data_IF_165831111906
#
_entry.id   IF_165831111906
#
_cell.length_a   1.000
_cell.length_b   1.000
_cell.length_c   1.000
_cell.angle_alpha   90.00
_cell.angle_beta   90.00
_cell.angle_gamma   90.00
#
_symmetry.space_group_name_H-M   'P 1'
#
loop_
_entity.id
_entity.type
_entity.pdbx_description
1 polymer ?
#
# COMPACT_ATOMS: atom_id res chain seq x y z
N UNK A 1 5.42 9.00 -19.37
CA UNK A 1 5.75 7.62 -19.11
C UNK A 1 4.61 6.93 -18.32
N UNK A 2 4.29 5.78 -19.08
CA UNK A 2 3.13 4.97 -18.14
C UNK A 2 3.45 5.02 -16.97
N UNK A 3 2.82 5.09 -15.56
CA UNK A 3 3.10 4.56 -14.25
C UNK A 3 2.54 3.08 -14.38
N UNK A 4 3.61 1.97 -13.98
CA UNK A 4 3.68 0.71 -14.30
C UNK A 4 3.59 0.40 -12.04
N UNK A 5 2.15 -0.93 -12.32
CA UNK A 5 1.89 -0.65 -11.40
C UNK A 5 1.95 -2.49 -10.95
N UNK A 6 2.65 -3.32 -10.22
CA UNK A 6 3.05 -4.28 -9.94
C UNK A 6 2.31 -4.95 -8.47
N UNK A 7 1.47 -5.84 -8.45
CA UNK A 7 1.10 -6.34 -7.30
C UNK A 7 2.23 -7.71 -6.97
N UNK A 8 2.44 -7.48 -5.94
CA UNK A 8 4.01 -8.72 -5.96
C UNK A 8 3.13 -9.84 -4.84
N UNK A 9 2.05 -9.40 -4.14
CA UNK A 9 1.34 -10.39 -3.25
C UNK A 9 0.90 -10.07 -1.85
N UNK A 10 0.17 -10.27 -1.17
CA UNK A 10 -0.33 -9.66 0.28
C UNK A 10 -0.71 -8.36 0.25
N UNK A 11 -0.06 -7.51 0.68
CA UNK A 11 0.39 -6.14 0.88
C UNK A 11 1.39 -5.11 0.05
N UNK A 12 2.28 -6.24 -0.69
CA UNK A 12 3.58 -5.78 -1.33
C UNK A 12 3.36 -5.38 -3.11
N UNK A 13 3.70 -4.11 -2.89
CA UNK A 13 3.49 -3.56 -4.25
C UNK A 13 4.80 -2.43 -4.87
N UNK A 14 4.87 -2.95 -5.90
CA UNK A 14 5.99 -2.38 -6.89
C UNK A 14 5.31 -0.97 -7.68
N UNK A 15 5.58 0.25 -7.62
CA UNK A 15 5.46 1.26 -8.86
C UNK A 15 6.85 1.80 -9.34
N UNK A 16 6.84 1.27 -10.72
CA UNK A 16 7.94 2.27 -11.62
C UNK A 16 7.48 2.63 -12.65
N UNK A 17 8.07 4.79 -12.49
CA UNK A 17 7.77 5.44 -13.56
C UNK A 17 9.17 5.76 -13.86
N UNK A 18 9.40 6.94 -13.14
CA UNK A 18 10.75 7.99 -13.46
C UNK A 18 11.53 7.15 -11.89
N UNK A 19 10.93 6.54 -11.04
CA UNK A 19 11.56 6.25 -9.95
C UNK A 19 11.10 4.63 -9.83
N UNK A 20 11.95 3.87 -8.95
CA UNK A 20 11.48 2.54 -8.69
C UNK A 20 10.89 2.45 -6.88
N UNK A 21 9.25 2.00 -6.50
CA UNK A 21 8.96 2.80 -5.68
C UNK A 21 8.58 0.93 -4.90
N UNK A 22 9.12 0.71 -3.94
CA UNK A 22 8.04 -0.63 -3.26
C UNK A 22 7.11 -0.08 -2.20
N UNK A 23 6.55 -0.75 -1.29
CA UNK A 23 5.70 -0.18 -0.65
C UNK A 23 5.30 -2.02 -0.24
N UNK A 24 5.66 -1.81 1.35
CA UNK A 24 5.83 -3.34 2.32
C UNK A 24 5.67 -4.54 1.18
N UNK A 25 7.36 -4.39 1.06
CA UNK A 25 8.22 -5.80 0.53
C UNK A 25 8.32 -6.87 0.79
N UNK A 26 7.20 -8.24 1.36
CA UNK A 26 7.28 -9.06 1.58
C UNK A 26 7.38 -10.39 0.69
N UNK A 27 8.14 -11.32 0.85
CA UNK A 27 8.43 -12.42 0.15
C UNK A 27 8.42 -11.83 -1.55
N UNK A 28 9.70 -11.05 -1.20
CA UNK A 28 10.14 -10.82 -2.79
C UNK A 28 11.30 -11.66 -3.28
N UNK A 29 11.70 -11.76 -4.72
CA UNK A 29 12.51 -12.52 -5.57
C UNK A 29 13.87 -11.70 -5.51
N UNK A 30 15.11 -12.65 -5.18
CA UNK A 30 15.92 -12.22 -5.74
C UNK A 30 16.65 -11.28 -6.89
N UNK A 31 15.44 -11.66 -7.60
CA UNK A 31 16.07 -10.98 -9.67
C UNK A 31 14.90 -9.97 -9.24
N UNK A 32 13.96 -9.51 -7.94
CA UNK A 32 13.62 -7.96 -8.48
C UNK A 32 14.27 -6.85 -8.82
N UNK A 33 14.36 -5.68 -9.30
CA UNK A 33 14.59 -4.57 -9.65
C UNK A 33 15.24 -3.95 -8.48
N UNK A 34 16.10 -3.43 -8.18
CA UNK A 34 16.64 -2.24 -7.14
C UNK A 34 15.68 -1.05 -7.09
N UNK A 35 15.35 -0.79 -5.71
CA UNK A 35 14.49 0.17 -5.24
C UNK A 35 15.06 1.46 -5.02
N UNK A 36 14.51 2.66 -5.52
CA UNK A 36 15.02 4.32 -5.21
C UNK A 36 14.08 4.15 -4.01
N UNK A 37 13.26 4.04 -3.82
CA UNK A 37 12.10 4.16 -2.57
C UNK A 37 11.72 2.91 -2.05
N UNK A 38 12.07 2.77 -0.50
CA UNK A 38 10.96 1.61 0.22
C UNK A 38 10.17 2.13 0.64
N UNK A 39 8.98 2.17 1.10
CA UNK A 39 7.91 2.36 2.26
C UNK A 39 7.39 1.26 3.09
N UNK A 40 7.66 1.15 4.20
CA UNK A 40 6.63 0.41 5.09
C UNK A 40 5.90 1.62 5.82
N UNK A 41 4.49 0.47 5.98
CA UNK A 41 3.09 1.02 6.15
C UNK A 41 3.40 0.94 8.12
N UNK A 42 3.96 -0.29 8.67
CA UNK A 42 4.07 -0.78 9.78
C UNK A 42 5.20 -1.73 9.96
N UNK A 43 5.36 -2.68 11.42
CA UNK A 43 6.50 -3.33 11.40
C UNK A 43 5.77 -4.93 11.58
N UNK A 44 4.29 -4.83 11.09
CA UNK A 44 3.91 -6.66 11.20
C UNK A 44 4.83 -7.13 10.06
N UNK A 45 5.41 -8.26 10.18
CA UNK A 45 6.31 -9.33 9.95
C UNK A 45 6.04 -9.35 8.39
N UNK A 46 4.62 -9.58 8.05
CA UNK A 46 3.92 -9.47 6.51
C UNK A 46 4.28 -8.31 5.77
N UNK A 47 4.26 -6.96 6.35
CA UNK A 47 4.91 -5.62 5.89
C UNK A 47 6.17 -5.40 6.34
N UNK A 48 6.93 -5.42 7.43
CA UNK A 48 8.33 -5.17 7.05
C UNK A 48 8.80 -6.52 7.25
N UNK A 49 9.88 -6.70 6.10
CA UNK A 49 11.13 -7.91 6.09
C UNK A 49 12.07 -7.10 5.60
N UNK A 50 13.03 -7.35 6.94
CA UNK A 50 14.71 -6.55 7.03
C UNK A 50 15.14 -7.21 5.67
N UNK A 51 15.27 -8.71 5.11
CA UNK A 51 15.95 -9.74 4.61
C UNK A 51 15.24 -9.12 2.98
N UNK A 52 14.01 -8.61 3.19
CA UNK A 52 13.19 -8.57 1.80
C UNK A 52 13.64 -7.38 1.21
N UNK A 53 13.92 -6.33 2.35
CA UNK A 53 14.13 -4.63 1.73
C UNK A 53 15.65 -5.00 1.41
N UNK A 54 16.88 -5.37 1.74
CA UNK A 54 17.72 -5.54 1.40
C UNK A 54 18.20 -6.51 0.20
N UNK A 55 16.99 -7.42 -0.30
CA UNK A 55 17.55 -7.66 -1.51
C UNK A 55 17.39 -6.80 -2.46
N UNK A 56 16.12 -5.70 -2.37
CA UNK A 56 16.08 -4.85 -3.41
C UNK A 56 16.81 -3.56 -2.99
N UNK A 57 17.51 -3.33 -2.12
CA UNK A 57 18.62 -1.84 -1.55
C UNK A 57 19.96 -2.12 -1.77
N UNK A 58 20.24 -0.68 -2.53
CA UNK A 58 21.62 -0.09 -2.12
C UNK A 58 21.97 0.99 -1.31
N UNK A 59 23.03 1.68 -1.34
CA UNK A 59 23.41 2.73 -0.38
C UNK A 59 22.96 4.00 -0.78
N UNK A 60 22.22 3.80 -1.99
CA UNK A 60 20.93 5.15 -2.46
C UNK A 60 19.75 4.55 -2.05
N UNK A 61 19.27 3.94 -1.65
CA UNK A 61 17.99 3.29 -1.40
C UNK A 61 17.47 3.66 -0.37
N UNK A 62 16.51 5.36 -0.36
CA UNK A 62 15.99 5.62 0.73
C UNK A 62 14.92 4.79 1.37
N UNK A 63 14.57 4.42 2.56
CA UNK A 63 13.51 3.63 3.51
C UNK A 63 13.16 4.34 4.53
N UNK A 64 11.80 4.53 4.08
CA UNK A 64 10.78 5.23 4.75
C UNK A 64 9.70 4.66 5.19
N UNK A 65 9.60 5.24 6.56
CA UNK A 65 8.46 4.14 7.93
C UNK A 65 8.07 5.32 8.86
N UNK A 66 6.93 4.75 9.27
CA UNK A 66 6.57 5.67 10.85
C UNK A 66 7.42 4.70 12.26
N UNK A 67 8.27 4.12 11.97
CA UNK A 67 8.96 3.29 12.81
C UNK A 67 10.46 3.87 12.97
N UNK A 68 11.41 3.74 13.77
CA UNK A 68 13.11 3.75 13.68
C UNK A 68 13.31 2.55 13.82
N UNK A 69 14.12 1.99 12.90
CA UNK A 69 14.79 0.90 12.78
C UNK A 69 16.15 0.99 12.17
N UNK A 70 17.04 0.32 12.10
CA UNK A 70 18.59 -0.14 11.42
C UNK A 70 18.64 0.23 9.93
N UNK A 71 17.65 -0.15 9.06
CA UNK A 71 17.64 0.29 8.10
C UNK A 71 16.48 1.40 7.59
N UNK A 72 15.78 2.12 8.15
CA UNK A 72 14.62 3.15 8.09
C UNK A 72 16.20 4.22 7.77
N UNK A 73 15.81 4.87 6.81
CA UNK A 73 16.64 6.57 6.44
C UNK A 73 16.22 7.64 6.97
N UNK A 74 14.38 7.52 6.45
CA UNK A 74 13.42 8.54 7.36
C UNK A 74 12.57 8.50 7.53
N UNK A 75 12.13 8.87 9.16
CA UNK A 75 10.55 8.70 9.91
C UNK A 75 9.70 9.67 9.40
N UNK A 76 8.33 8.94 9.41
CA UNK A 76 7.17 9.84 8.48
C UNK A 76 6.24 9.66 9.84
N UNK A 77 5.32 10.80 9.70
CA UNK A 77 4.15 10.34 10.82
C UNK A 77 2.82 10.75 9.78
N UNK A 78 1.48 10.38 10.68
CA UNK A 78 0.75 11.00 9.70
C UNK A 78 0.00 12.02 9.81
N UNK A 79 -0.15 12.66 8.43
CA UNK A 79 -0.19 13.65 8.00
C UNK A 79 1.20 14.27 7.02
N UNK A 80 2.44 13.96 7.32
CA UNK A 80 3.83 14.71 7.06
C UNK A 80 4.02 14.23 5.62
N UNK A 81 4.50 14.75 4.92
CA UNK A 81 4.52 14.86 3.38
C UNK A 81 6.29 14.93 3.50
N UNK A 82 7.27 13.87 2.60
CA UNK A 82 8.40 13.82 1.97
C UNK A 82 8.51 13.63 0.32
N UNK A 83 9.36 14.89 -0.30
CA UNK A 83 9.92 14.70 -1.53
C UNK A 83 11.15 13.71 -1.53
N UNK A 84 11.27 12.52 -2.33
CA UNK A 84 12.23 12.17 -3.21
C UNK A 84 12.79 11.97 -4.29
N UNK A 85 13.70 12.62 -5.04
CA UNK A 85 13.48 12.40 -6.41
C UNK A 85 12.61 13.82 -6.84
N UNK A 86 12.08 13.20 -7.81
CA UNK A 86 10.57 13.24 -8.35
C UNK A 86 8.69 12.81 -7.61
N UNK A 87 9.00 11.92 -6.82
CA UNK A 87 8.29 11.10 -5.85
C UNK A 87 8.18 12.20 -4.78
N UNK A 88 6.70 12.47 -4.17
CA UNK A 88 5.89 12.66 -3.04
C UNK A 88 5.22 12.03 -2.86
N UNK A 89 5.69 12.28 -1.68
CA UNK A 89 5.18 10.43 -0.26
C UNK A 89 3.97 11.44 0.79
N UNK A 90 3.12 11.32 0.93
CA UNK A 90 2.02 11.72 2.08
C UNK A 90 2.06 10.79 2.85
N UNK A 91 1.90 10.61 3.93
CA UNK A 91 1.78 9.31 5.07
C UNK A 91 -0.15 9.88 5.56
N UNK A 92 -0.94 8.89 5.56
CA UNK A 92 -2.24 9.10 6.35
C UNK A 92 -2.14 8.13 7.10
N UNK A 93 -2.78 8.46 8.22
CA UNK A 93 -3.03 7.53 9.32
C UNK A 93 -3.90 5.91 8.67
N UNK A 94 -3.32 4.92 9.44
CA UNK A 94 -3.89 3.74 9.11
C UNK A 94 -4.23 2.87 10.46
N UNK A 95 -5.40 2.56 11.19
CA UNK A 95 -5.64 1.62 12.24
C UNK A 95 -6.88 1.19 12.31
N UNK A 96 -7.46 0.61 13.36
CA UNK A 96 -8.42 -0.37 13.27
C UNK A 96 -9.01 0.48 14.26
N UNK A 97 -10.66 0.79 14.14
CA UNK A 97 -11.70 1.33 14.89
C UNK A 97 -12.24 0.41 15.72
N UNK A 98 -12.07 -0.70 15.36
CA UNK A 98 -13.47 -1.31 16.29
C UNK A 98 -12.17 -3.09 16.63
N UNK A 99 -11.11 -3.05 16.43
CA UNK A 99 -10.36 -4.51 16.14
C UNK A 99 -9.26 -3.60 17.20
N UNK A 100 -8.39 -5.01 17.55
CA UNK A 100 -7.10 -4.58 18.58
C UNK A 100 -5.68 -4.72 17.63
N UNK A 101 -6.03 -5.05 16.29
CA UNK A 101 -4.33 -5.37 15.79
C UNK A 101 -3.61 -4.37 15.19
N UNK A 102 -4.15 -3.01 15.24
CA UNK A 102 -4.07 -1.80 14.24
C UNK A 102 -4.02 -0.61 14.92
N UNK A 103 -3.81 -0.29 16.64
CA UNK A 103 -4.22 0.39 17.34
C UNK A 103 -3.76 2.23 16.87
N UNK A 104 -4.41 2.92 16.88
CA UNK A 104 -4.43 4.20 16.50
C UNK A 104 -3.19 4.98 17.02
N UNK A 105 -2.66 4.40 18.16
CA UNK A 105 -1.57 4.93 19.03
C UNK A 105 -0.19 4.97 18.71
N UNK A 106 -0.41 3.76 17.60
CA UNK A 106 0.71 3.18 17.13
C UNK A 106 1.62 4.21 16.04
N UNK A 107 0.54 5.38 15.64
CA UNK A 107 0.46 6.47 14.59
C UNK A 107 1.38 5.40 13.04
N UNK A 108 0.63 4.36 12.61
CA UNK A 108 0.97 3.95 11.40
C UNK A 108 0.13 4.31 10.48
N UNK A 109 0.73 4.46 9.20
CA UNK A 109 0.21 4.68 7.66
C UNK A 109 0.24 3.93 6.52
N UNK A 110 -0.45 4.67 5.87
CA UNK A 110 -0.78 4.65 4.31
C UNK A 110 -0.03 5.47 3.79
N UNK A 111 0.25 5.27 2.61
CA UNK A 111 0.97 6.31 1.36
C UNK A 111 -0.32 6.70 0.69
N UNK A 112 0.18 8.32 0.03
CA UNK A 112 -0.58 8.43 -0.98
C UNK A 112 0.99 8.81 -1.89
N UNK A 113 1.34 8.48 -3.08
CA UNK A 113 2.36 8.63 -4.07
C UNK A 113 2.09 9.36 -4.90
N UNK A 114 2.65 10.14 -5.40
CA UNK A 114 2.69 11.30 -6.15
C UNK A 114 3.71 10.96 -6.89
N UNK A 115 3.58 10.11 -8.25
CA UNK A 115 4.81 9.60 -8.97
C UNK A 115 4.11 9.98 -10.52
N UNK A 116 4.96 10.34 -11.23
CA UNK A 116 4.58 9.95 -12.95
C UNK A 116 3.08 11.28 -13.13
N UNK A 117 2.82 11.89 -12.08
CA UNK A 117 2.14 12.64 -12.71
C UNK A 117 0.11 12.04 -12.03
N UNK A 118 0.76 10.90 -11.48
CA UNK A 118 -0.32 10.05 -10.94
C UNK A 118 -0.35 9.67 -9.33
N UNK A 119 -1.64 9.34 -8.21
CA UNK A 119 -1.37 9.63 -7.38
C UNK A 119 -2.05 7.98 -7.04
N UNK A 120 -1.20 7.50 -6.20
CA UNK A 120 -1.36 5.91 -6.16
C UNK A 120 -1.50 5.96 -4.45
N UNK A 121 -2.69 5.40 -3.79
CA UNK A 121 -3.18 5.43 -2.47
C UNK A 121 -2.73 4.30 -2.41
N UNK A 122 -1.95 3.56 -1.01
CA UNK A 122 -1.63 2.07 -0.46
C UNK A 122 -2.47 2.51 0.91
N UNK A 123 -3.39 1.80 1.26
CA UNK A 123 -4.13 2.01 2.87
C UNK A 123 -3.16 1.69 3.74
N UNK A 124 -1.99 0.79 3.48
CA UNK A 124 -1.87 0.04 4.66
C UNK A 124 -2.65 -0.69 5.33
N UNK A 125 -2.59 -1.59 6.53
CA UNK A 125 -3.33 -2.25 7.48
C UNK A 125 -4.80 -1.31 7.99
N UNK A 126 -5.64 -1.50 7.49
CA UNK A 126 -6.79 -0.47 8.28
C UNK A 126 -7.78 -1.09 8.53
N UNK A 127 -9.02 -0.24 9.12
CA UNK A 127 -10.27 0.02 9.21
C UNK A 127 -10.72 1.13 7.96
N UNK A 128 -12.37 1.50 7.71
CA UNK A 128 -12.58 2.23 7.01
C UNK A 128 -12.35 3.59 8.07
N UNK A 129 -11.71 4.61 8.08
CA UNK A 129 -11.85 5.83 9.07
C UNK A 129 -12.19 7.11 8.53
N UNK A 130 -12.62 7.86 8.99
CA UNK A 130 -13.41 8.91 8.39
C UNK A 130 -12.23 9.89 7.83
N UNK A 131 -11.07 9.79 7.66
CA UNK A 131 -9.80 10.42 7.24
C UNK A 131 -9.72 10.19 5.89
N UNK A 132 -10.56 8.99 5.28
CA UNK A 132 -10.52 8.60 3.85
C UNK A 132 -10.89 9.50 3.10
N UNK A 133 -12.07 10.15 3.43
CA UNK A 133 -13.15 11.52 2.95
C UNK A 133 -12.65 12.48 2.05
N UNK A 134 -11.19 12.74 2.88
CA UNK A 134 -9.75 13.72 2.38
C UNK A 134 -9.19 13.46 1.27
N UNK A 135 -9.36 11.71 0.62
CA UNK A 135 -8.27 11.39 -0.45
C UNK A 135 -8.87 11.06 -1.80
N UNK A 136 -8.22 11.74 -2.38
CA UNK A 136 -8.38 11.38 -4.07
C UNK A 136 -7.15 10.93 -4.32
N UNK A 137 -7.47 9.38 -5.47
CA UNK A 137 -6.22 8.74 -6.00
C UNK A 137 -6.48 8.51 -7.24
N UNK A 138 -5.35 8.62 -8.22
CA UNK A 138 -5.61 7.92 -9.43
C UNK A 138 -5.88 6.32 -9.12
N UNK A 139 -5.87 5.51 -8.42
CA UNK A 139 -5.28 4.14 -7.98
C UNK A 139 -5.29 4.08 -6.61
N UNK A 140 -6.07 2.82 -5.60
CA UNK A 140 -6.08 2.60 -4.35
C UNK A 140 -5.76 1.29 -4.29
N UNK A 141 -4.99 0.62 -3.37
CA UNK A 141 -5.01 -0.56 -2.92
C UNK A 141 -5.61 -0.40 -1.35
N UNK A 142 -6.81 -1.54 -1.13
CA UNK A 142 -7.04 -1.29 -0.35
C UNK A 142 -7.27 -3.29 0.16
N UNK A 143 -7.47 -3.34 1.76
CA UNK A 143 -7.28 -4.72 1.90
C UNK A 143 -8.62 -5.03 2.39
N UNK A 144 -8.99 -6.43 1.60
CA UNK A 144 -10.50 -7.08 2.00
C UNK A 144 -10.35 -8.60 2.29
N UNK A 145 -8.99 -8.34 3.31
CA UNK A 145 -8.71 -10.13 3.36
C UNK A 145 -9.68 -10.50 5.12
N UNK A 146 -10.11 -9.26 5.52
CA UNK A 146 -11.18 -9.45 6.65
C UNK A 146 -9.62 -9.79 8.15
N UNK A 147 -10.71 -10.40 9.12
CA UNK A 147 -9.91 -10.74 10.26
C UNK A 147 -9.15 -9.35 11.04
N UNK A 148 -7.94 -8.81 10.63
CA UNK A 148 -7.10 -8.27 10.91
C UNK A 148 -7.48 -6.23 10.04
N UNK A 149 -8.30 -6.55 8.93
CA UNK A 149 -8.14 -5.39 8.48
C UNK A 149 -9.76 -5.39 7.96
N UNK A 150 -9.88 -4.34 6.70
CA UNK A 150 -11.61 -4.78 5.99
C UNK A 150 -11.68 -6.03 5.75
N UNK A 151 -12.87 -6.25 5.53
CA UNK A 151 -13.54 -7.44 5.14
C UNK A 151 -14.37 -6.83 3.59
N UNK A 152 -14.56 -6.95 2.67
CA UNK A 152 -15.43 -7.10 1.43
C UNK A 152 -16.29 -6.24 1.17
N UNK A 153 -17.51 -6.27 2.18
CA UNK A 153 -18.33 -5.23 2.60
C UNK A 153 -17.35 -4.09 3.07
N UNK A 154 -16.86 -4.18 3.97
CA UNK A 154 -16.46 -2.55 4.85
C UNK A 154 -15.56 -2.07 3.70
N UNK A 155 -14.20 -2.70 2.90
CA UNK A 155 -13.88 -1.66 1.89
C UNK A 155 -14.63 -1.47 0.72
N UNK A 156 -15.49 -2.26 0.62
CA UNK A 156 -16.65 -1.40 -0.33
C UNK A 156 -16.96 -0.20 0.09
N UNK A 157 -17.63 -0.05 0.99
CA UNK A 157 -17.90 1.38 2.03
C UNK A 157 -16.87 2.28 1.91
N UNK A 158 -15.44 1.77 2.27
CA UNK A 158 -14.60 2.56 2.42
C UNK A 158 -14.30 2.97 1.00
N UNK A 159 -14.35 2.37 -0.18
CA UNK A 159 -14.33 3.04 -1.97
C UNK A 159 -15.18 4.25 -1.73
N UNK A 160 -16.29 4.38 -1.15
CA UNK A 160 -17.21 5.14 -1.52
C UNK A 160 -16.98 6.68 -0.68
N UNK A 161 -15.73 6.60 0.41
CA UNK A 161 -15.47 7.61 0.68
C UNK A 161 -14.02 8.47 0.17
N UNK A 162 -13.26 7.50 -0.58
CA UNK A 162 -12.16 7.60 -1.33
C UNK A 162 -12.69 8.20 -2.67
N UNK A 163 -11.77 8.86 -3.23
CA UNK A 163 -12.53 9.25 -4.72
C UNK A 163 -11.23 8.95 -5.65
N UNK A 164 -11.73 7.67 -5.89
CA UNK A 164 -10.58 6.75 -6.88
C UNK A 164 -11.10 6.50 -8.51
N UNK A 165 -10.37 6.41 -9.41
CA UNK A 165 -10.46 5.91 -10.46
C UNK A 165 -10.55 4.22 -10.35
N UNK A 166 -9.66 4.20 -9.74
CA UNK A 166 -9.09 2.39 -10.25
C UNK A 166 -8.90 1.73 -8.36
N UNK A 167 -9.76 0.72 -8.18
CA UNK A 167 -9.18 0.01 -7.08
C UNK A 167 -8.45 -1.56 -7.27
N UNK A 168 -7.80 -1.30 -6.45
CA UNK A 168 -6.92 -3.27 -6.40
C UNK A 168 -6.97 -3.80 -4.89
N UNK A 169 -8.10 -4.44 -4.76
CA UNK A 169 -8.15 -5.37 -4.05
C UNK A 169 -6.58 -5.84 -3.21
N UNK A 170 -6.46 -6.04 -1.89
CA UNK A 170 -5.12 -6.97 -1.66
C UNK A 170 -4.77 -7.41 0.06
N UNK A 171 -3.96 -7.62 0.53
CA UNK A 171 -4.15 -8.93 1.97
C UNK A 171 -5.23 -9.85 1.77
N UNK A 172 -5.31 -10.31 0.88
CA UNK A 172 -5.47 -11.90 1.00
C UNK A 172 -5.19 -12.45 -0.18
N UNK A 173 -5.58 -14.07 0.24
CA UNK A 173 -5.06 -15.16 -0.11
C UNK A 173 -3.47 -15.66 0.42
N UNK A 174 -3.23 -15.26 0.99
CA UNK A 174 -1.79 -15.78 1.92
C UNK A 174 -2.47 -15.95 3.75
N UNK A 175 -1.89 -15.19 4.29
CA UNK A 175 -1.98 -15.30 5.84
C UNK A 175 -3.86 -15.27 6.23
N UNK A 176 -4.29 -14.50 5.47
CA UNK A 176 -5.80 -14.42 5.68
C UNK A 176 -6.77 -14.00 4.61
N UNK A 177 -7.66 -14.12 4.24
CA UNK A 177 -8.51 -14.33 3.10
C UNK A 177 -8.50 -15.04 1.94
N UNK A 178 -9.42 -14.61 0.87
CA UNK A 178 -8.87 -15.38 -0.36
C UNK A 178 -9.37 -14.52 -1.35
N UNK A 179 -8.98 -15.35 -2.94
CA UNK A 179 -9.50 -15.02 -4.05
C UNK A 179 -11.16 -14.10 -3.86
N UNK A 180 -12.07 -15.02 -3.05
CA UNK A 180 -13.33 -15.36 -2.62
C UNK A 180 -13.49 -13.51 -2.00
N UNK A 181 -13.10 -13.55 -1.18
CA UNK A 181 -13.25 -11.89 -1.13
C UNK A 181 -12.61 -10.81 -1.62
N UNK A 182 -11.87 -10.29 -2.64
CA UNK A 182 -11.51 -10.18 -3.63
C UNK A 182 -12.98 -9.81 -4.93
N UNK A 183 -13.65 -11.06 -5.12
CA UNK A 183 -14.57 -11.19 -6.14
C UNK A 183 -15.41 -10.94 -5.76
N UNK A 184 -15.98 -10.57 -3.93
CA UNK A 184 -17.27 -10.33 -3.72
C UNK A 184 -17.27 -8.76 -3.44
N UNK A 185 -15.87 -8.17 -3.23
CA UNK A 185 -15.62 -6.90 -2.97
C UNK A 185 -15.60 -6.22 -4.48
N UNK A 186 -15.59 -7.02 -5.43
CA UNK A 186 -15.46 -6.54 -6.64
C UNK A 186 -17.24 -6.48 -7.37
N UNK A 187 -17.70 -7.06 -6.47
CA UNK A 187 -19.68 -7.14 -6.80
C UNK A 187 -20.05 -6.28 -6.11
N UNK A 188 -19.78 -5.73 -5.25
CA UNK A 188 -19.86 -4.82 -4.20
C UNK A 188 -19.82 -2.98 -4.38
N UNK A 189 -18.90 -2.78 -5.30
CA UNK A 189 -18.13 -1.64 -5.62
C UNK A 189 -18.16 -1.11 -7.64
N UNK A 190 -19.24 0.22 -7.19
CA UNK A 190 -19.95 0.47 -8.37
C UNK A 190 -18.78 1.38 -9.48
N UNK A 191 -17.24 0.89 -9.10
CA UNK A 191 -15.64 1.39 -9.59
C UNK A 191 -15.11 0.35 -10.79
N UNK A 192 -13.73 0.83 -10.74
CA UNK A 192 -13.24 -0.12 -12.05
C UNK A 192 -12.27 -0.60 -10.73
N UNK A 193 -12.55 -1.95 -10.45
CA UNK A 193 -11.99 -3.29 -9.76
C UNK A 193 -11.28 -3.80 -10.39
N UNK A 194 -9.74 -3.41 -10.02
CA UNK A 194 -9.09 -4.40 -11.05
C UNK A 194 -8.74 -5.55 -10.14
N UNK A 195 -9.06 -6.73 -9.63
CA UNK A 195 -7.96 -8.24 -9.38
C UNK A 195 -6.78 -8.62 -10.06
N UNK A 196 -5.72 -8.14 -9.34
CA UNK A 196 -4.78 -9.06 -10.20
C UNK A 196 -4.02 -10.19 -9.58
N UNK A 197 -3.58 -10.77 -10.24
CA UNK A 197 -2.61 -12.14 -9.66
C UNK A 197 -1.19 -11.83 -9.61
N UNK A 198 -0.43 -12.75 -8.23
CA UNK A 198 0.39 -12.50 -7.98
C UNK A 198 1.72 -12.35 -8.78
N UNK A 199 2.82 -10.99 -9.00
CA UNK A 199 3.19 -10.26 -9.82
C UNK A 199 2.36 -10.17 -11.48
N UNK A 200 1.52 -9.81 -12.05
CA UNK A 200 0.86 -8.94 -12.53
C UNK A 200 0.84 -7.83 -12.41
N UNK A 201 0.35 -7.18 -13.72
CA UNK A 201 1.28 -5.69 -13.82
C UNK A 201 0.03 -4.87 -14.44
N UNK A 202 0.18 -3.82 -14.19
CA UNK A 202 -1.36 -2.86 -14.86
C UNK A 202 -0.01 -1.36 -15.23
N UNK A 203 -0.80 -0.86 -16.26
CA UNK A 203 0.05 0.67 -16.68
C UNK A 203 -1.34 1.34 -16.83
N UNK A 204 -0.77 2.55 -15.92
CA UNK A 204 -1.94 4.04 -15.77
C UNK A 204 -1.49 4.98 -16.52
N UNK A 205 -2.47 5.59 -17.57
CA UNK A 205 -1.76 7.08 -18.35
C UNK A 205 -2.44 8.07 -17.86
#
# INVERSE_FOLDING_TARGET
>A
MPVRITWLGHASVMIKATATVYIDPWKISKSSPRADIVLLTHDHGDHYSESDVKIISDASTRVVAPMSTKIVTDTITPGQSLAIKDVTIKAVPAYNVSKAFHPKVNAWVGYIVDIGGKKIYHTGDTDRIPEMKQITADLVFIPVGGTYTMDASEASEAVKDIKASIVIPIHFGDIVGSIKDAEKFAKLCACDVRILQQGESIDID
#
